data_IF_619907789502
#
_entry.id   IF_619907789502
#
_cell.length_a   1.000
_cell.length_b   1.000
_cell.length_c   1.000
_cell.angle_alpha   90.00
_cell.angle_beta   90.00
_cell.angle_gamma   90.00
#
_symmetry.space_group_name_H-M   'P 1'
#
loop_
_entity.id
_entity.type
_entity.pdbx_description
1 polymer ?
#
# COMPACT_ATOMS: atom_id res chain seq x y z
N UNK A 1 -8.16 5.82 -16.39
CA UNK A 1 -8.14 6.98 -15.95
C UNK A 1 -7.04 6.89 -14.51
N UNK A 2 -6.12 7.50 -15.05
CA UNK A 2 -4.91 7.75 -14.15
C UNK A 2 -5.68 8.05 -12.46
N UNK A 3 -4.83 7.41 -11.82
CA UNK A 3 -5.29 8.50 -10.24
C UNK A 3 -4.63 10.08 -10.72
N UNK A 4 -5.71 11.09 -9.93
CA UNK A 4 -5.06 12.01 -10.32
C UNK A 4 -3.75 12.69 -8.91
N UNK A 5 -2.96 13.02 -9.21
CA UNK A 5 -1.69 13.06 -8.64
C UNK A 5 -2.26 13.73 -6.85
N UNK A 6 -2.83 14.75 -6.61
CA UNK A 6 -3.31 15.19 -5.36
C UNK A 6 -3.97 14.08 -4.54
N UNK A 7 -4.78 13.25 -5.29
CA UNK A 7 -5.59 12.09 -4.87
C UNK A 7 -4.53 11.02 -4.15
N UNK A 8 -2.83 10.97 -5.20
CA UNK A 8 -2.23 9.27 -4.79
C UNK A 8 -1.74 9.07 -3.78
N UNK A 9 -1.32 10.14 -2.63
CA UNK A 9 -1.01 10.13 -1.68
C UNK A 9 -2.24 9.25 -0.32
N UNK A 10 -3.46 10.03 -0.63
CA UNK A 10 -4.46 9.24 -0.11
C UNK A 10 -4.56 8.20 -0.41
N UNK A 11 -4.62 7.90 -1.35
CA UNK A 11 -5.37 6.18 -1.74
C UNK A 11 -3.74 5.19 -1.05
N UNK A 12 -2.72 5.84 -1.52
CA UNK A 12 -1.69 4.64 -0.93
C UNK A 12 -1.47 4.64 0.43
N UNK A 13 -1.76 6.01 1.09
CA UNK A 13 -1.45 5.68 2.84
C UNK A 13 -3.23 4.79 2.97
N UNK A 14 -4.28 4.63 2.52
CA UNK A 14 -5.45 3.61 2.99
C UNK A 14 -5.16 2.53 2.44
N UNK A 15 -4.47 2.49 1.34
CA UNK A 15 -3.64 0.84 0.57
C UNK A 15 -2.97 0.56 1.37
N UNK A 16 -1.70 1.05 2.72
CA UNK A 16 -0.87 0.55 3.42
C UNK A 16 -1.65 0.54 4.81
N UNK A 17 -2.57 0.85 4.94
CA UNK A 17 -3.59 0.87 6.53
C UNK A 17 -4.46 -0.47 6.11
N UNK A 18 -4.85 -0.93 5.01
CA UNK A 18 -4.98 -2.47 4.68
C UNK A 18 -4.47 -3.59 5.00
N UNK A 19 -2.96 -3.46 5.34
CA UNK A 19 -1.99 -4.12 5.47
C UNK A 19 -2.38 -5.28 4.11
N UNK A 20 -1.83 -4.75 2.76
CA UNK A 20 -1.44 -5.16 1.55
C UNK A 20 -0.60 -5.94 1.14
N UNK A 21 -0.23 -7.49 2.35
CA UNK A 21 1.05 -7.57 2.17
C UNK A 21 2.22 -7.05 1.64
N UNK A 22 3.53 -7.58 2.62
CA UNK A 22 4.79 -6.86 2.73
C UNK A 22 5.65 -6.92 0.95
N UNK A 23 4.70 -7.05 0.09
CA UNK A 23 5.06 -7.14 -1.19
C UNK A 23 4.65 -5.90 -2.03
N UNK A 24 5.01 -5.41 -3.02
CA UNK A 24 5.18 -4.41 -4.08
C UNK A 24 4.08 -5.05 -4.71
N UNK A 25 3.93 -6.42 -5.12
CA UNK A 25 2.97 -6.46 -5.99
C UNK A 25 1.55 -6.28 -5.31
N UNK A 26 1.14 -6.46 -3.86
CA UNK A 26 0.36 -6.90 -2.78
C UNK A 26 -0.06 -5.41 -2.84
N UNK A 27 1.16 -4.19 -2.70
CA UNK A 27 0.60 -2.79 -2.33
C UNK A 27 -0.16 -2.06 -3.96
N UNK A 28 0.59 -2.51 -5.02
CA UNK A 28 -0.22 -2.57 -6.37
C UNK A 28 -1.94 -2.73 -6.28
N UNK A 29 -2.10 -3.71 -5.81
CA UNK A 29 -3.09 -4.64 -6.31
C UNK A 29 -4.14 -3.27 -5.13
N UNK A 30 -3.71 -3.38 -4.00
CA UNK A 30 -4.54 -2.26 -2.74
C UNK A 30 -4.55 -1.03 -3.54
N UNK A 31 -3.47 -0.40 -3.63
CA UNK A 31 -3.90 1.23 -4.04
C UNK A 31 -4.77 1.05 -5.15
N UNK A 32 -5.04 -0.51 -6.00
CA UNK A 32 -5.52 -0.41 -7.31
C UNK A 32 -7.43 -0.42 -6.47
N UNK A 33 -7.22 -1.50 -5.41
CA UNK A 33 -8.43 -1.80 -5.17
C UNK A 33 -9.09 -0.18 -4.38
N UNK A 34 -8.41 0.36 -3.79
CA UNK A 34 -9.12 1.50 -2.87
C UNK A 34 -8.91 3.03 -4.02
N UNK A 35 -8.28 3.09 -5.00
CA UNK A 35 -9.00 3.77 -6.04
C UNK A 35 -10.43 3.18 -6.48
N UNK A 36 -10.35 2.35 -7.40
CA UNK A 36 -11.78 1.77 -7.75
C UNK A 36 -13.29 2.12 -6.53
N UNK A 37 -12.88 1.84 -5.02
CA UNK A 37 -13.64 2.24 -3.64
C UNK A 37 -13.86 3.54 -4.03
N UNK A 38 -12.92 4.41 -4.23
CA UNK A 38 -13.36 6.08 -4.47
C UNK A 38 -13.44 6.26 -5.45
N UNK A 39 -14.60 5.74 -6.70
CA UNK A 39 -14.81 5.85 -7.68
C UNK A 39 -14.06 6.63 -8.85
N UNK A 40 -12.25 6.62 -8.66
CA UNK A 40 -11.51 6.58 -9.89
C UNK A 40 -10.85 6.14 -10.93
N UNK A 41 -10.70 4.70 -10.56
CA UNK A 41 -11.25 3.73 -11.51
C UNK A 41 -13.00 3.22 -11.08
N UNK A 42 -13.02 2.57 -12.97
CA UNK A 42 -14.60 2.15 -13.06
C UNK A 42 -14.37 1.00 -11.92
N UNK A 43 -15.67 1.01 -11.43
CA UNK A 43 -16.18 -0.52 -10.62
C UNK A 43 -16.42 -1.45 -11.47
N UNK A 44 -16.16 -2.77 -10.48
CA UNK A 44 -15.99 -3.95 -10.65
C UNK A 44 -17.07 -4.62 -11.38
N UNK A 45 -17.65 -4.81 -12.41
CA UNK A 45 -18.81 -5.09 -12.79
C UNK A 45 -18.87 -7.09 -12.76
N UNK A 46 -17.87 -7.57 -12.69
CA UNK A 46 -17.45 -8.71 -12.80
C UNK A 46 -16.12 -8.97 -12.28
N UNK A 47 -15.81 -10.36 -11.12
CA UNK A 47 -14.99 -10.68 -10.34
C UNK A 47 -13.77 -11.12 -11.60
N UNK A 48 -12.43 -9.74 -11.00
CA UNK A 48 -11.13 -9.76 -11.44
C UNK A 48 -10.36 -8.98 -10.76
N UNK A 49 -8.98 -9.04 -10.36
CA UNK A 49 -7.45 -8.49 -9.84
C UNK A 49 -7.91 -7.57 -10.25
N UNK A 50 -8.08 -6.22 -9.51
CA UNK A 50 -7.92 -4.82 -10.24
C UNK A 50 -6.65 -4.86 -10.08
N UNK A 51 -6.24 -4.14 -11.26
CA UNK A 51 -4.54 -4.06 -11.44
C UNK A 51 -4.68 -2.32 -11.54
N UNK A 52 -3.71 -1.88 -11.12
CA UNK A 52 -3.32 -0.85 -11.58
C UNK A 52 -3.10 -0.31 -12.92
N UNK A 53 -3.32 1.18 -13.08
CA UNK A 53 -3.57 1.91 -14.50
C UNK A 53 -2.04 1.61 -14.56
N UNK A 54 -1.74 1.27 -15.93
CA UNK A 54 0.29 1.19 -16.25
C UNK A 54 0.61 3.06 -15.82
N UNK A 55 -0.19 3.76 -16.16
CA UNK A 55 0.06 5.35 -16.15
C UNK A 55 0.42 5.54 -14.81
N UNK A 56 -0.07 5.37 -13.62
CA UNK A 56 -0.15 5.37 -12.35
C UNK A 56 1.20 4.93 -11.67
N UNK A 57 1.84 3.77 -12.50
CA UNK A 57 3.07 2.96 -11.55
C UNK A 57 3.92 4.07 -11.68
N UNK A 58 4.71 4.92 -12.74
CA UNK A 58 5.82 5.89 -12.15
C UNK A 58 5.73 6.56 -10.72
N UNK A 59 4.07 7.36 -10.96
CA UNK A 59 4.06 8.16 -9.96
C UNK A 59 3.65 7.90 -8.50
N UNK A 60 3.32 6.27 -8.52
CA UNK A 60 3.26 5.00 -7.39
C UNK A 60 4.52 5.17 -6.88
N UNK A 61 5.50 4.53 -7.94
CA UNK A 61 6.89 4.11 -7.73
C UNK A 61 7.51 5.87 -6.78
N UNK A 62 7.43 6.95 -7.15
CA UNK A 62 7.90 7.97 -7.05
C UNK A 62 7.52 8.42 -5.73
N UNK A 63 6.45 7.85 -5.30
CA UNK A 63 5.55 8.21 -4.02
C UNK A 63 6.30 7.29 -3.07
N UNK A 64 6.82 6.31 -3.63
CA UNK A 64 6.85 5.21 -2.38
C UNK A 64 8.03 5.23 -2.30
N UNK A 65 9.05 5.28 -3.20
CA UNK A 65 10.64 6.14 -2.94
C UNK A 65 10.65 6.99 -2.03
N UNK A 66 9.49 8.26 -1.95
CA UNK A 66 9.54 8.99 -1.16
C UNK A 66 9.27 8.78 0.45
N UNK A 67 8.84 8.09 0.31
CA UNK A 67 8.61 7.69 1.73
C UNK A 67 9.57 6.66 2.35
N UNK A 68 10.35 6.17 1.76
CA UNK A 68 11.64 5.46 1.80
C UNK A 68 12.24 6.26 2.36
N UNK A 69 12.48 7.25 1.63
CA UNK A 69 13.38 8.37 2.15
C UNK A 69 13.16 9.39 3.49
N UNK A 70 11.92 9.25 3.58
CA UNK A 70 11.04 9.78 4.80
C UNK A 70 11.39 8.62 6.09
N UNK A 71 11.63 7.56 5.33
CA UNK A 71 11.92 6.42 6.63
C UNK A 71 10.38 6.02 7.19
N UNK A 72 9.82 5.80 6.40
CA UNK A 72 8.15 5.58 6.65
C UNK A 72 7.91 4.38 6.04
N UNK A 73 8.54 3.62 4.80
CA UNK A 73 8.69 2.33 4.30
C UNK A 73 10.24 2.19 4.30
N UNK A 74 10.25 0.62 4.66
CA UNK A 74 11.33 0.09 4.78
C UNK A 74 11.37 -0.93 3.40
N UNK A 75 12.18 -1.07 2.59
CA UNK A 75 12.70 -1.59 1.35
C UNK A 75 13.57 -2.69 1.89
N UNK A 76 13.87 -3.81 1.71
CA UNK A 76 14.62 -5.25 1.77
C UNK A 76 13.94 -6.09 0.78
N UNK A 77 15.18 -7.25 0.79
CA UNK A 77 15.64 -8.08 -0.41
C UNK A 77 15.73 -9.24 0.45
N UNK A 78 14.33 -10.34 0.77
CA UNK A 78 14.64 -11.70 1.03
C UNK A 78 15.20 -12.84 0.36
N UNK A 79 15.67 -13.94 1.11
CA UNK A 79 17.14 -14.29 0.59
C UNK A 79 16.37 -15.39 -0.81
N UNK A 80 17.23 -16.05 -1.41
CA UNK A 80 17.01 -16.58 -2.70
C UNK A 80 16.05 -17.61 -2.50
N UNK A 81 15.15 -17.78 -3.40
CA UNK A 81 14.79 -18.08 -4.76
C UNK A 81 14.20 -17.22 -6.05
N UNK A 82 13.72 -16.37 -4.99
CA UNK A 82 12.75 -15.28 -6.11
C UNK A 82 13.61 -13.54 -5.99
N UNK A 83 14.53 -13.65 -7.01
CA UNK A 83 15.18 -12.74 -7.05
C UNK A 83 14.89 -11.44 -7.76
N UNK A 84 13.38 -11.07 -7.98
CA UNK A 84 12.44 -10.51 -9.04
C UNK A 84 12.06 -9.32 -8.08
N UNK A 85 11.63 -9.26 -7.30
CA UNK A 85 11.01 -8.56 -6.64
C UNK A 85 11.16 -8.00 -4.51
N UNK A 86 11.24 -6.09 -4.24
CA UNK A 86 11.51 -5.68 -3.06
C UNK A 86 10.53 -6.02 -2.05
N UNK A 87 10.55 -6.52 -0.99
CA UNK A 87 9.40 -6.37 -0.09
C UNK A 87 9.77 -5.17 0.73
N UNK A 88 8.64 -4.15 1.33
CA UNK A 88 8.19 -3.53 1.78
C UNK A 88 7.01 -3.80 3.03
N UNK A 89 7.74 -2.61 3.90
CA UNK A 89 7.01 -2.45 5.30
C UNK A 89 7.39 -1.39 5.91
N UNK A 90 6.20 -1.49 7.06
CA UNK A 90 6.17 -0.05 7.53
C UNK A 90 6.93 0.14 8.67
N UNK A 91 8.08 1.00 8.43
CA UNK A 91 8.67 1.22 9.73
C UNK A 91 8.01 1.88 10.88
N UNK A 92 8.69 1.50 12.42
CA UNK A 92 7.72 2.30 13.33
C UNK A 92 7.47 3.36 13.50
N UNK A 93 8.16 4.03 12.84
CA UNK A 93 7.67 5.82 12.20
C UNK A 93 6.64 5.64 10.93
N UNK A 94 6.61 4.85 10.09
CA UNK A 94 5.36 4.89 8.62
C UNK A 94 4.21 4.35 9.98
N UNK A 95 4.79 3.40 10.78
CA UNK A 95 2.98 2.68 11.52
C UNK A 95 2.21 3.92 12.37
N UNK A 96 3.30 4.92 12.69
CA UNK A 96 2.68 6.33 13.26
C UNK A 96 2.17 7.05 12.65
N UNK A 97 2.83 7.36 11.44
CA UNK A 97 2.17 8.10 10.31
C UNK A 97 0.88 7.79 9.82
N UNK A 98 1.10 6.29 9.21
CA UNK A 98 -0.71 5.62 8.58
C UNK A 98 -1.56 5.37 9.39
N UNK A 99 -1.17 5.00 10.97
CA UNK A 99 -2.31 4.13 11.90
C UNK A 99 -2.46 5.22 13.12
N UNK A 100 -1.71 6.78 12.79
CA UNK A 100 -1.84 7.51 14.39
C UNK A 100 -3.06 7.73 15.37
N UNK A 101 -2.74 7.34 16.38
CA UNK A 101 -3.47 7.75 17.73
C UNK A 101 -4.92 6.61 17.45
N UNK A 102 -5.04 5.69 17.09
CA UNK A 102 -5.50 4.32 16.86
C UNK A 102 -4.69 3.10 16.57
N UNK A 103 -4.15 2.82 17.34
CA UNK A 103 -3.58 0.79 18.04
C UNK A 103 -3.75 0.71 19.22
N UNK A 104 -4.83 0.70 20.01
CA UNK A 104 -5.25 0.13 20.62
C UNK A 104 -6.21 -0.95 21.02
N UNK A 105 -5.85 -1.97 20.38
CA UNK A 105 -6.58 -2.93 19.41
C UNK A 105 -6.15 -4.41 19.00
N UNK A 106 -4.88 -5.12 19.70
CA UNK A 106 -4.71 -6.62 19.57
C UNK A 106 -4.46 -6.69 21.70
N UNK A 107 -5.26 -6.31 21.92
CA UNK A 107 -5.37 -6.30 23.45
C UNK A 107 -6.68 -7.41 23.14
N UNK A 108 -6.84 -8.76 23.15
CA UNK A 108 -7.32 -10.08 23.63
C UNK A 108 -6.26 -11.57 23.69
N UNK A 109 -5.37 -11.44 24.42
CA UNK A 109 -4.89 -11.90 25.06
C UNK A 109 -4.97 -12.45 26.19
N UNK A 110 -5.91 -13.62 26.46
CA UNK A 110 -6.80 -14.01 27.76
C UNK A 110 -8.02 -13.54 28.41
N UNK A 111 -8.90 -14.10 27.80
CA UNK A 111 -9.86 -14.55 28.27
C UNK A 111 -10.06 -16.34 28.31
N UNK A 112 -9.70 -16.31 30.10
CA UNK A 112 -9.82 -17.91 31.03
C UNK A 112 -10.25 -18.45 30.66
#
# INVERSE_FOLDING_TARGET
>A
MPIPEERLPDVVLEALRRDFGSQWLGLTQSVAWVATERGIYPALQDTRIVQLDPADEPQLHRYVSKLIEDGLLALGIEGGENRQWPWLSLTPLGRKAVFGLDAPGSGDRGVR
#
